data_IF_404965448796
#
_entry.id   IF_404965448796
#
_cell.length_a   1.000
_cell.length_b   1.000
_cell.length_c   1.000
_cell.angle_alpha   90.00
_cell.angle_beta   90.00
_cell.angle_gamma   90.00
#
_symmetry.space_group_name_H-M   'P 1'
#
loop_
_entity.id
_entity.type
_entity.pdbx_description
1 polymer ?
#
# COMPACT_ATOMS: atom_id res chain seq x y z
N UNK A 1 12.41 -5.04 24.01
CA UNK A 1 11.02 -3.49 22.84
C UNK A 1 11.92 -2.73 23.51
N UNK A 2 12.19 -1.95 25.13
CA UNK A 2 13.15 -0.84 24.62
C UNK A 2 14.48 -0.65 24.40
N UNK A 3 15.11 -1.72 24.37
CA UNK A 3 16.71 -2.01 23.99
C UNK A 3 16.24 -1.45 22.09
N UNK A 4 15.81 -1.92 21.23
CA UNK A 4 15.18 -1.87 20.14
C UNK A 4 14.93 -0.18 19.70
N UNK A 5 13.86 0.10 20.65
CA UNK A 5 13.44 1.38 20.70
C UNK A 5 14.47 2.73 20.84
N UNK A 6 15.62 2.18 21.79
CA UNK A 6 16.96 2.87 21.70
C UNK A 6 17.79 2.90 20.80
N UNK A 7 17.66 1.98 20.63
CA UNK A 7 18.68 1.82 19.34
C UNK A 7 18.23 2.84 17.65
N UNK A 8 17.31 2.68 17.81
CA UNK A 8 15.96 3.19 16.79
C UNK A 8 16.25 4.54 16.91
N UNK A 9 16.60 5.25 18.07
CA UNK A 9 16.38 6.57 18.31
C UNK A 9 17.95 7.20 18.07
N UNK A 10 18.66 6.06 17.98
CA UNK A 10 20.30 7.09 18.38
C UNK A 10 20.91 6.28 17.11
N UNK A 11 20.81 6.39 16.22
CA UNK A 11 21.14 5.43 14.81
C UNK A 11 22.82 6.45 14.50
N UNK A 12 22.28 7.45 14.64
CA UNK A 12 23.82 8.26 14.27
C UNK A 12 23.35 9.68 14.55
N UNK A 13 24.34 10.83 15.17
CA UNK A 13 24.32 12.58 15.11
C UNK A 13 23.42 13.11 14.12
N UNK A 14 22.29 13.81 14.40
CA UNK A 14 21.19 14.75 13.52
C UNK A 14 20.19 13.83 13.24
N UNK A 15 20.04 12.70 13.51
CA UNK A 15 18.83 11.83 13.31
C UNK A 15 17.61 12.69 13.52
N UNK A 16 16.57 12.34 11.84
CA UNK A 16 15.20 12.75 12.75
C UNK A 16 14.66 12.17 13.37
N UNK A 17 13.73 12.70 14.43
CA UNK A 17 13.18 11.52 15.94
C UNK A 17 12.43 10.52 15.52
N UNK A 18 12.63 9.55 15.75
CA UNK A 18 12.30 8.63 15.91
C UNK A 18 10.88 8.61 17.35
N UNK A 19 9.90 8.27 16.80
CA UNK A 19 8.44 7.90 18.20
C UNK A 19 8.46 7.04 17.75
N UNK A 20 7.87 5.79 19.07
CA UNK A 20 6.87 4.99 19.25
C UNK A 20 6.07 5.08 20.02
N UNK A 21 4.68 5.02 19.95
CA UNK A 21 3.71 5.12 20.67
C UNK A 21 2.94 3.66 20.38
N UNK A 22 2.25 3.23 21.77
CA UNK A 22 1.25 1.91 22.04
C UNK A 22 -0.47 2.99 21.49
N UNK A 23 -0.89 2.16 20.58
CA UNK A 23 -2.17 2.33 19.99
C UNK A 23 -3.22 1.60 20.99
N UNK A 24 -4.69 1.86 20.04
CA UNK A 24 -5.85 1.06 20.50
C UNK A 24 -5.59 -0.05 19.15
N UNK A 25 -5.64 -1.52 19.96
CA UNK A 25 -5.98 -2.12 19.21
C UNK A 25 -7.69 -2.10 18.17
N UNK A 26 -8.12 -1.38 17.85
CA UNK A 26 -9.18 -0.64 16.84
C UNK A 26 -8.60 -0.52 15.71
N UNK A 27 -9.07 -0.99 14.42
CA UNK A 27 -8.79 -1.18 13.28
C UNK A 27 -9.60 0.15 12.87
N UNK A 28 -10.85 0.91 13.37
CA UNK A 28 -11.59 1.91 13.06
C UNK A 28 -11.07 3.68 13.69
N UNK A 29 -10.42 3.10 14.81
CA UNK A 29 -10.17 4.07 15.40
C UNK A 29 -8.51 4.85 15.05
N UNK A 30 -7.88 3.74 14.52
CA UNK A 30 -6.62 3.69 14.35
C UNK A 30 -6.73 4.85 12.72
N UNK A 31 -7.07 3.56 11.77
CA UNK A 31 -7.94 4.54 10.70
C UNK A 31 -8.00 5.36 10.49
N UNK A 32 -9.32 6.29 11.28
CA UNK A 32 -9.40 7.24 11.67
C UNK A 32 -8.87 8.43 12.04
N UNK A 33 -7.72 7.84 12.87
CA UNK A 33 -6.64 8.73 13.46
C UNK A 33 -5.73 8.98 12.45
N UNK A 34 -5.10 7.66 11.13
CA UNK A 34 -4.41 8.29 10.56
C UNK A 34 -4.92 8.94 9.02
N UNK A 35 -5.94 8.96 8.96
CA UNK A 35 -6.95 9.43 7.80
C UNK A 35 -6.79 11.11 8.23
N UNK A 36 -6.91 11.49 9.40
CA UNK A 36 -6.78 12.83 10.15
C UNK A 36 -5.57 13.48 10.45
N UNK A 37 -4.81 12.92 10.35
CA UNK A 37 -3.25 12.76 10.22
C UNK A 37 -2.52 12.94 9.02
N UNK A 38 -2.85 12.43 8.09
CA UNK A 38 -2.76 12.45 6.28
C UNK A 38 -3.42 13.76 6.27
N UNK A 39 -4.63 14.21 6.24
CA UNK A 39 -5.11 14.78 5.86
C UNK A 39 -4.79 16.54 6.30
N UNK A 40 -3.95 16.43 7.58
CA UNK A 40 -3.25 17.72 8.48
C UNK A 40 -1.80 17.91 7.97
N UNK A 41 -0.90 16.54 7.56
CA UNK A 41 0.72 16.46 7.28
C UNK A 41 0.53 16.20 5.39
N UNK A 42 -0.07 17.27 4.67
CA UNK A 42 0.31 16.57 3.30
C UNK A 42 1.31 16.01 1.93
N UNK A 43 2.42 16.58 3.32
CA UNK A 43 3.77 16.15 2.78
C UNK A 43 4.55 15.34 3.00
N UNK A 44 3.71 14.28 4.46
CA UNK A 44 4.12 13.12 4.56
C UNK A 44 3.75 12.03 3.86
N UNK A 45 4.53 10.64 3.88
CA UNK A 45 4.10 9.39 3.81
C UNK A 45 3.80 8.94 5.13
N UNK A 46 2.50 9.00 4.71
CA UNK A 46 1.24 8.26 6.20
C UNK A 46 0.80 7.13 5.85
N UNK A 47 1.08 6.12 7.00
CA UNK A 47 0.69 4.56 5.85
C UNK A 47 -0.19 4.04 7.57
N UNK A 48 -0.77 3.39 6.93
CA UNK A 48 -1.63 2.65 7.86
C UNK A 48 -1.56 1.27 7.28
N UNK A 49 -1.27 -0.02 8.21
CA UNK A 49 -1.09 -1.47 7.78
C UNK A 49 -2.38 -1.99 8.70
N UNK A 50 -2.76 -2.89 8.47
CA UNK A 50 -3.77 -3.70 8.62
C UNK A 50 -3.04 -5.21 9.32
N UNK A 51 -3.81 -5.82 10.32
CA UNK A 51 -2.81 -6.85 10.56
C UNK A 51 -3.16 -8.54 9.77
N UNK A 52 -4.37 -8.02 9.23
CA UNK A 52 -4.54 -8.64 7.80
C UNK A 52 -5.87 -8.19 6.92
N UNK A 53 -5.69 -8.11 6.12
CA UNK A 53 -6.38 -7.00 5.01
C UNK A 53 -8.18 -7.38 5.24
N UNK A 54 -8.59 -8.38 5.83
CA UNK A 54 -9.76 -8.53 6.06
C UNK A 54 -10.22 -7.50 7.83
N UNK A 55 -9.74 -7.57 8.46
CA UNK A 55 -9.81 -6.38 9.44
C UNK A 55 -9.63 -5.45 9.00
N UNK A 56 -9.63 -4.87 8.22
CA UNK A 56 -10.32 -3.50 7.13
C UNK A 56 -12.04 -3.22 7.65
N UNK A 57 -12.72 -4.55 7.55
CA UNK A 57 -13.81 -4.76 7.61
C UNK A 57 -14.53 -3.67 8.73
N UNK A 58 -13.83 -4.27 10.07
CA UNK A 58 -13.33 -2.97 11.31
C UNK A 58 -13.88 -1.65 11.22
N UNK A 59 -13.14 -1.26 10.27
CA UNK A 59 -12.98 0.18 10.04
C UNK A 59 -13.94 0.73 8.60
N UNK A 60 -14.90 0.02 8.07
CA UNK A 60 -15.49 -0.17 6.75
C UNK A 60 -16.26 1.65 7.01
N UNK A 61 -16.69 1.93 8.19
CA UNK A 61 -17.74 3.75 8.28
C UNK A 61 -15.95 4.41 7.60
N UNK A 62 -15.07 4.32 7.97
CA UNK A 62 -13.98 5.53 8.03
C UNK A 62 -13.22 4.88 6.33
N UNK A 63 -13.33 3.92 5.85
CA UNK A 63 -13.67 4.14 4.27
C UNK A 63 -14.53 5.00 3.53
N UNK A 64 -15.82 4.37 4.13
CA UNK A 64 -16.92 4.62 3.20
C UNK A 64 -17.35 6.16 3.39
N UNK A 65 -17.26 6.70 4.65
CA UNK A 65 -17.74 8.34 4.87
C UNK A 65 -16.58 9.10 5.14
N UNK A 66 -15.17 8.69 4.55
CA UNK A 66 -14.14 9.83 5.16
C UNK A 66 -13.18 9.80 3.80
N UNK A 67 -12.50 8.14 3.91
CA UNK A 67 -11.35 8.23 2.90
C UNK A 67 -11.90 8.45 1.31
N UNK A 68 -13.02 7.58 1.26
CA UNK A 68 -13.55 7.10 -0.74
C UNK A 68 -14.47 8.57 -0.67
N UNK A 69 -14.92 9.33 0.11
CA UNK A 69 -16.03 10.31 -0.08
C UNK A 69 -15.24 11.72 -0.05
N UNK A 70 -14.74 12.06 1.20
CA UNK A 70 -13.85 12.85 1.95
C UNK A 70 -13.55 14.41 0.75
N UNK A 71 -12.94 13.87 -0.13
CA UNK A 71 -12.33 15.00 -1.35
C UNK A 71 -14.11 15.41 -1.98
N UNK A 72 -15.18 14.72 -2.38
CA UNK A 72 -16.42 14.97 -3.06
C UNK A 72 -17.10 15.99 -1.34
N UNK A 73 -17.25 15.44 -0.45
CA UNK A 73 -17.94 16.21 0.77
C UNK A 73 -17.25 17.62 1.01
N UNK A 74 -16.21 17.49 0.71
CA UNK A 74 -15.30 18.83 2.03
C UNK A 74 -14.37 19.10 0.98
N UNK A 75 -13.99 18.90 -0.44
CA UNK A 75 -12.98 19.42 -0.99
C UNK A 75 -11.47 18.62 -0.35
N UNK A 76 -11.19 18.08 0.78
CA UNK A 76 -10.01 17.55 1.72
C UNK A 76 -9.60 16.29 1.18
N UNK A 77 -8.42 16.74 0.68
CA UNK A 77 -7.69 15.56 -0.03
C UNK A 77 -7.08 14.71 0.87
N UNK A 78 -6.53 13.36 0.63
CA UNK A 78 -5.84 12.46 1.63
C UNK A 78 -5.21 12.03 0.69
N UNK A 79 -3.55 12.06 1.43
CA UNK A 79 -2.60 10.93 0.62
C UNK A 79 -2.36 9.70 1.98
N UNK A 80 -3.17 9.06 2.28
CA UNK A 80 -3.37 7.96 3.11
C UNK A 80 -2.70 6.97 2.36
N UNK A 81 -2.01 5.81 2.47
CA UNK A 81 -1.78 4.70 2.46
C UNK A 81 -2.27 3.13 3.02
N UNK A 82 -2.73 2.45 2.61
CA UNK A 82 -4.12 1.35 3.14
C UNK A 82 -2.34 -0.29 2.89
N UNK A 83 -1.91 -0.16 3.66
CA UNK A 83 -1.88 -2.17 3.45
C UNK A 83 -2.43 -3.20 4.04
N UNK A 84 -2.97 -3.59 2.89
CA UNK A 84 -3.88 -4.63 3.24
C UNK A 84 -3.35 -5.97 3.01
N UNK A 85 -2.89 -6.74 3.72
CA UNK A 85 -2.40 -8.37 3.56
C UNK A 85 -3.71 -9.00 2.59
N UNK A 86 -3.01 -9.76 1.70
CA UNK A 86 -3.87 -9.94 1.02
C UNK A 86 -3.66 -11.28 -0.06
N UNK A 87 -4.44 -12.65 0.25
CA UNK A 87 -3.82 -13.67 -0.37
C UNK A 87 -4.18 -15.25 0.51
N UNK A 88 -4.96 -16.32 -0.55
CA UNK A 88 -4.94 -17.30 0.31
C UNK A 88 -3.83 -18.24 0.09
N UNK A 89 -3.62 -17.91 1.72
CA UNK A 89 -2.32 -18.69 2.01
C UNK A 89 -1.90 -19.72 3.09
N UNK A 90 -3.18 -20.17 3.18
CA UNK A 90 -3.25 -21.35 4.24
C UNK A 90 -3.93 -20.84 5.95
N UNK A 91 -4.03 -19.49 6.15
CA UNK A 91 -3.90 -18.77 7.00
C UNK A 91 -5.85 -18.95 7.59
N UNK A 92 -6.61 -19.40 7.08
CA UNK A 92 -7.98 -19.29 7.61
C UNK A 92 -8.62 -18.14 6.76
N UNK A 93 -9.73 -18.39 7.04
CA UNK A 93 -11.29 -17.13 5.91
C UNK A 93 -11.11 -16.04 6.73
N UNK A 94 -10.94 -15.72 7.18
CA UNK A 94 -10.30 -14.38 8.22
C UNK A 94 -9.01 -13.21 7.43
N UNK A 95 -8.15 -14.44 7.16
CA UNK A 95 -6.85 -13.96 6.76
C UNK A 95 -6.29 -14.10 5.61
N UNK A 96 -7.64 -13.81 4.58
CA UNK A 96 -7.10 -14.35 3.30
C UNK A 96 -7.95 -13.36 2.50
N UNK A 97 -8.96 -12.88 2.33
CA UNK A 97 -9.36 -11.66 1.46
C UNK A 97 -9.36 -10.27 2.53
N UNK A 98 -8.70 -9.16 2.00
CA UNK A 98 -8.92 -7.80 2.04
C UNK A 98 -10.40 -7.20 1.39
N UNK A 99 -10.91 -8.13 0.52
CA UNK A 99 -11.90 -7.94 0.13
C UNK A 99 -12.22 -6.92 -0.84
N UNK A 100 -11.13 -7.08 -1.79
CA UNK A 100 -10.59 -5.80 -3.43
C UNK A 100 -11.94 -5.50 -3.96
N UNK A 101 -13.11 -6.60 -3.90
CA UNK A 101 -14.23 -5.78 -4.73
C UNK A 101 -14.70 -4.62 -3.93
N UNK A 102 -14.49 -4.40 -2.59
CA UNK A 102 -15.25 -3.54 -1.82
C UNK A 102 -14.72 -2.02 -2.20
N UNK A 103 -13.45 -1.94 -2.44
CA UNK A 103 -12.55 -1.16 -2.31
C UNK A 103 -12.79 -0.98 -3.97
N UNK A 104 -12.94 -1.39 -5.07
CA UNK A 104 -13.11 -1.53 -6.20
C UNK A 104 -14.10 -0.69 -6.78
N UNK A 105 -15.56 -0.89 -6.08
CA UNK A 105 -16.92 -0.49 -5.82
C UNK A 105 -16.83 1.00 -5.41
N UNK A 106 -15.90 1.52 -4.41
CA UNK A 106 -15.75 2.65 -3.95
C UNK A 106 -15.07 3.70 -4.89
N UNK A 107 -14.42 3.09 -5.72
CA UNK A 107 -13.65 3.92 -6.80
C UNK A 107 -14.93 4.65 -7.86
N UNK A 108 -14.48 6.33 -7.83
CA UNK A 108 -15.35 6.77 -8.40
C UNK A 108 -14.69 8.11 -8.98
N UNK A 109 -15.13 8.68 -10.12
CA UNK A 109 -14.42 10.01 -10.23
C UNK A 109 -12.52 10.54 -9.75
N UNK A 110 -12.16 9.23 -9.79
CA UNK A 110 -10.61 8.90 -9.46
C UNK A 110 -10.25 9.47 -8.03
N UNK A 111 -11.02 9.28 -7.29
CA UNK A 111 -11.01 9.59 -5.67
C UNK A 111 -10.04 8.55 -5.25
N UNK A 112 -9.77 7.73 -5.20
CA UNK A 112 -8.75 6.62 -5.19
C UNK A 112 -7.91 5.44 -5.82
N UNK A 113 -6.92 5.13 -5.47
CA UNK A 113 -5.91 4.51 -6.29
C UNK A 113 -6.21 2.76 -5.51
N UNK A 114 -6.37 1.99 -6.62
CA UNK A 114 -6.51 0.48 -5.70
C UNK A 114 -5.15 -0.31 -6.46
N UNK A 115 -4.23 -0.70 -5.67
CA UNK A 115 -3.17 -1.22 -6.20
C UNK A 115 -2.65 -2.74 -5.87
N UNK A 116 -2.37 -3.67 -6.89
CA UNK A 116 -1.62 -5.10 -6.24
C UNK A 116 -0.24 -4.86 -7.25
N UNK A 117 0.70 -3.93 -6.31
CA UNK A 117 2.30 -4.30 -6.97
C UNK A 117 2.96 -5.95 -7.26
N UNK A 118 4.21 -6.25 -8.03
CA UNK A 118 4.82 -7.47 -8.35
C UNK A 118 5.64 -7.53 -7.50
N UNK A 119 6.71 -6.10 -7.89
CA UNK A 119 8.10 -6.88 -7.03
C UNK A 119 7.80 -5.58 -6.37
N UNK A 120 9.84 -5.82 -5.55
CA UNK A 120 9.58 -5.26 -4.31
C UNK A 120 10.27 -3.63 -5.13
N UNK A 121 11.17 -3.48 -6.14
CA UNK A 121 10.74 -2.34 -6.97
C UNK A 121 9.60 -1.43 -7.23
N UNK A 122 8.85 -1.96 -7.84
CA UNK A 122 7.37 -1.47 -7.59
C UNK A 122 6.34 -0.73 -6.88
N UNK A 123 6.42 -1.57 -5.78
CA UNK A 123 5.83 -1.39 -4.03
C UNK A 123 6.73 -0.04 -3.68
N UNK A 124 8.23 -0.18 -3.78
CA UNK A 124 9.29 0.82 -3.18
C UNK A 124 8.47 2.20 -4.30
N UNK A 125 8.79 2.01 -5.79
CA UNK A 125 8.20 3.03 -6.66
C UNK A 125 6.37 3.55 -6.27
N UNK A 126 5.65 2.54 -6.16
CA UNK A 126 4.21 2.94 -5.56
C UNK A 126 4.10 3.77 -4.22
N UNK A 127 4.93 3.76 -3.11
CA UNK A 127 5.03 4.21 -2.00
C UNK A 127 6.06 5.59 -2.17
N UNK A 128 7.20 5.63 -2.64
CA UNK A 128 7.32 6.95 -3.29
C UNK A 128 6.65 8.55 -4.24
N UNK A 129 6.16 7.45 -5.24
CA UNK A 129 5.43 8.25 -5.55
C UNK A 129 3.84 8.94 -4.92
N UNK A 130 3.31 8.26 -4.44
CA UNK A 130 2.53 8.70 -3.31
C UNK A 130 2.70 10.24 -2.84
N UNK A 131 3.86 10.36 -2.39
CA UNK A 131 4.41 11.53 -1.80
C UNK A 131 5.33 12.73 -2.40
N UNK A 132 5.98 12.48 -3.65
CA UNK A 132 6.41 12.92 -5.25
C UNK A 132 5.39 13.78 -5.73
N UNK A 133 4.48 13.12 -5.93
CA UNK A 133 3.23 13.66 -7.11
C UNK A 133 2.75 14.79 -6.35
N UNK A 134 2.22 15.60 -7.16
CA UNK A 134 1.38 17.02 -6.78
C UNK A 134 0.29 16.54 -6.31
N UNK A 135 0.19 15.92 -6.27
CA UNK A 135 -1.76 14.89 -6.09
C UNK A 135 -2.02 13.97 -4.80
N UNK A 136 -2.71 14.61 -3.98
CA UNK A 136 -2.98 13.30 -2.69
C UNK A 136 -4.24 12.80 -3.10
N UNK A 137 -3.98 10.98 -3.01
CA UNK A 137 -5.10 10.06 -3.33
C UNK A 137 -4.85 9.41 -2.50
N UNK A 138 -6.08 8.82 -1.29
CA UNK A 138 -5.96 7.73 -0.86
C UNK A 138 -5.37 6.28 -2.10
N UNK A 139 -4.33 5.36 -1.21
CA UNK A 139 -3.84 4.44 -1.84
C UNK A 139 -4.04 3.16 -1.39
N UNK A 140 -4.80 2.45 -1.35
CA UNK A 140 -4.90 0.99 -0.91
C UNK A 140 -4.04 0.05 -2.00
N UNK A 141 -3.20 -0.56 -1.23
CA UNK A 141 -2.38 -1.57 -1.50
C UNK A 141 -2.48 -3.38 -1.19
N UNK A 142 -3.50 -3.90 -2.07
CA UNK A 142 -3.25 -5.52 -1.42
C UNK A 142 -2.06 -5.97 -2.17
N UNK A 143 -1.76 -6.50 -0.80
CA UNK A 143 -0.48 -7.35 -1.25
C UNK A 143 0.00 -8.68 -0.11
N UNK A 144 0.20 -10.33 -0.77
CA UNK A 144 0.45 -11.30 -0.41
C UNK A 144 1.56 -10.89 0.71
N UNK A 145 1.67 -11.55 2.26
CA UNK A 145 2.55 -12.03 2.88
C UNK A 145 3.50 -12.65 2.47
N UNK A 146 3.30 -13.69 1.70
CA UNK A 146 4.44 -14.97 1.64
C UNK A 146 5.50 -13.68 0.40
N UNK A 147 5.18 -12.69 -0.17
CA UNK A 147 6.30 -12.27 -1.03
C UNK A 147 6.95 -11.50 -0.29
N UNK A 148 6.68 -11.12 1.30
CA UNK A 148 8.05 -10.49 2.24
C UNK A 148 9.22 -11.45 2.42
N UNK A 149 9.27 -12.66 2.38
CA UNK A 149 10.15 -13.67 2.51
C UNK A 149 10.61 -14.74 1.16
N UNK A 150 9.82 -14.41 0.41
CA UNK A 150 9.80 -15.35 -0.82
C UNK A 150 11.50 -14.90 -1.75
N UNK A 151 11.85 -15.82 -1.95
CA UNK A 151 13.62 -15.77 -2.57
C UNK A 151 13.36 -15.56 -4.04
N UNK A 152 12.52 -15.39 -4.67
CA UNK A 152 12.50 -15.00 -5.93
C UNK A 152 11.74 -13.47 -5.92
N UNK A 153 11.45 -12.95 -4.50
CA UNK A 153 10.80 -11.51 -4.88
C UNK A 153 11.99 -10.31 -3.90
N UNK A 154 12.77 -10.35 -5.23
CA UNK A 154 13.82 -9.48 -5.36
C UNK A 154 13.85 -8.25 -6.31
N UNK A 155 14.70 -7.43 -6.11
CA UNK A 155 15.02 -6.36 -7.09
C UNK A 155 15.72 -5.89 -7.02
N UNK A 156 16.80 -5.35 -8.63
CA UNK A 156 18.38 -4.59 -7.76
C UNK A 156 18.46 -3.18 -7.63
N UNK A 157 19.25 -2.97 -7.08
CA UNK A 157 20.03 -1.44 -6.53
C UNK A 157 19.39 -0.37 -7.97
N UNK A 158 20.23 -0.85 -8.88
CA UNK A 158 19.53 -0.43 -9.80
C UNK A 158 18.13 -0.15 -10.67
N UNK A 159 17.26 -0.88 -10.03
CA UNK A 159 15.68 -0.68 -10.08
C UNK A 159 14.80 -0.08 -9.35
N UNK A 160 16.02 0.14 -8.14
CA UNK A 160 15.10 0.87 -7.21
C UNK A 160 15.56 2.39 -7.48
N UNK A 161 16.57 2.75 -7.57
CA UNK A 161 17.26 4.01 -8.09
C UNK A 161 16.87 5.00 -8.74
N UNK A 162 16.94 3.78 -10.36
CA UNK A 162 16.48 4.63 -11.75
C UNK A 162 15.61 4.49 -12.27
N UNK A 163 14.70 3.16 -11.58
CA UNK A 163 13.07 2.56 -12.28
C UNK A 163 12.14 3.66 -11.91
N UNK A 164 11.01 3.04 -11.80
CA UNK A 164 9.94 4.11 -11.95
C UNK A 164 8.66 2.97 -11.79
N UNK A 165 7.49 3.79 -11.32
CA UNK A 165 6.39 2.92 -10.99
C UNK A 165 5.65 2.31 -12.68
N UNK A 166 5.38 1.59 -12.19
CA UNK A 166 4.92 0.58 -14.09
C UNK A 166 3.75 0.96 -13.92
N UNK A 167 2.64 1.25 -14.90
CA UNK A 167 0.92 0.67 -14.62
C UNK A 167 0.64 -0.27 -15.29
N UNK A 168 1.80 -0.84 -16.24
CA UNK A 168 1.90 -1.93 -17.22
C UNK A 168 3.51 -2.77 -17.72
N UNK A 169 3.59 -3.43 -16.83
CA UNK A 169 5.15 -4.41 -16.91
C UNK A 169 4.65 -4.94 -18.64
N UNK A 170 5.46 -4.72 -19.50
CA UNK A 170 5.57 -5.77 -20.73
C UNK A 170 6.40 -7.17 -20.69
N UNK A 171 6.30 -7.81 -21.94
CA UNK A 171 7.12 -9.12 -21.64
C UNK A 171 8.98 -8.91 -21.48
N UNK A 172 9.27 -9.24 -20.41
CA UNK A 172 10.66 -8.70 -20.74
C UNK A 172 12.08 -10.34 -20.85
N UNK A 173 11.02 -11.19 -21.36
CA UNK A 173 12.12 -12.20 -22.20
C UNK A 173 11.97 -11.85 -23.66
N UNK A 174 12.98 -12.09 -24.45
CA UNK A 174 13.56 -11.97 -25.73
C UNK A 174 12.37 -13.22 -26.66
N UNK A 175 11.23 -12.64 -26.90
CA UNK A 175 10.33 -13.55 -27.15
C UNK A 175 10.05 -13.15 -29.07
N UNK A 176 9.95 -13.00 -29.99
CA UNK A 176 9.47 -13.07 -31.37
C UNK A 176 7.89 -13.11 -31.29
N UNK A 177 7.49 -11.87 -31.38
CA UNK A 177 6.07 -11.26 -31.52
C UNK A 177 5.25 -12.35 -32.46
N UNK A 178 5.74 -12.75 -33.59
CA UNK A 178 5.28 -13.28 -34.56
C UNK A 178 4.71 -14.53 -34.24
N UNK A 179 5.48 -15.16 -32.70
CA UNK A 179 5.10 -16.12 -32.93
C UNK A 179 4.56 -16.64 -31.12
N UNK A 180 4.29 -15.39 -30.90
CA UNK A 180 2.85 -15.46 -29.53
C UNK A 180 1.79 -16.29 -30.11
N UNK A 181 1.20 -17.18 -29.90
CA UNK A 181 -0.13 -17.94 -29.94
C UNK A 181 -1.12 -17.11 -28.93
N UNK A 182 -0.21 -16.54 -27.81
CA UNK A 182 -1.42 -16.41 -26.71
C UNK A 182 -0.64 -15.40 -25.46
N UNK A 183 -1.69 -14.24 -25.43
CA UNK A 183 -1.08 -13.34 -23.98
C UNK A 183 -2.09 -13.38 -23.18
N UNK A 184 -1.04 -13.28 -21.95
CA UNK A 184 -2.01 -13.51 -20.61
C UNK A 184 -1.69 -12.25 -19.74
N UNK A 185 -2.57 -11.83 -19.64
CA UNK A 185 -2.66 -10.43 -18.46
C UNK A 185 -3.18 -11.11 -17.37
N UNK A 186 -2.03 -10.62 -16.43
CA UNK A 186 -2.15 -10.50 -14.65
C UNK A 186 -1.86 -9.56 -13.47
N UNK A 187 -1.67 -9.84 -12.26
CA UNK A 187 -1.42 -8.55 -11.65
C UNK A 187 -0.96 -9.59 -10.17
N UNK A 188 -0.35 -8.45 -9.67
CA UNK A 188 0.19 -9.12 -8.46
C UNK A 188 1.18 -10.31 -8.48
N UNK A 189 0.77 -11.44 -7.37
CA UNK A 189 1.48 -12.65 -7.17
C UNK A 189 1.58 -13.47 -8.74
N UNK A 190 0.69 -13.12 -9.44
CA UNK A 190 0.89 -14.21 -10.44
C UNK A 190 2.04 -13.78 -11.33
N UNK A 191 2.48 -12.81 -11.27
CA UNK A 191 3.64 -11.85 -12.09
C UNK A 191 4.76 -12.90 -12.18
#
# INVERSE_FOLDING_TARGET
SDVYKRQLQNLYEGQPRFQLYDSFLSEEAVLAFEYGYATTMPNALVIWEAQFGDFANGAQVVFDQFISSGEHKWGRLCGLTMLLPHGYEGQGPEHSSARLERFLQLCAEHNMQVCMPTTPAQIYHLLRRQVIRPLRKPLVVLSPKSLLRHPLAISTLEELAEGSFQTVIGEIDPIEAKKVERVVLCSGKVY
#
